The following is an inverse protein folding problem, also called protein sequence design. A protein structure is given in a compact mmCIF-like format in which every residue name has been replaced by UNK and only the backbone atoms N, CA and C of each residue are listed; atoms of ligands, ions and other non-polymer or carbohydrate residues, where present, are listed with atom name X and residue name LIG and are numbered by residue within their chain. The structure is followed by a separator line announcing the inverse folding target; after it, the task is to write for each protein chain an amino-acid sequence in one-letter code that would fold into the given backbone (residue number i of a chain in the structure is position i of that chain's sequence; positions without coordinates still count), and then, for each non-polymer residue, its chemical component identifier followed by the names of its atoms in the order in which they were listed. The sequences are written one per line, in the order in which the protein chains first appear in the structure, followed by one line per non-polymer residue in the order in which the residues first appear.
data_IF_601415678870
#
_entry.id   IF_601415678870
#
_cell.length_a   1.000
_cell.length_b   1.000
_cell.length_c   1.000
_cell.angle_alpha   90.00
_cell.angle_beta   90.00
_cell.angle_gamma   90.00
#
_symmetry.space_group_name_H-M   'P 1'
#
loop_
_entity.id
_entity.type
_entity.pdbx_description
1 polymer ?
#
# COMPACT_ATOMS: atom_id res chain seq x y z
N UNK A 1 -0.53 -6.67 -4.32
CA UNK A 1 0.91 -6.69 -3.29
C UNK A 1 1.26 -8.25 -3.27
N UNK A 2 0.66 -9.53 -3.73
CA UNK A 2 0.90 -10.36 -4.20
C UNK A 2 2.60 -10.69 -4.55
N UNK A 3 2.53 -9.76 -5.74
CA UNK A 3 3.91 -9.80 -6.30
C UNK A 3 5.12 -8.88 -5.45
N UNK A 4 4.63 -8.06 -4.67
CA UNK A 4 5.62 -7.85 -3.75
C UNK A 4 6.03 -8.51 -2.26
N UNK A 5 4.93 -10.01 -1.99
CA UNK A 5 5.62 -10.60 -0.98
C UNK A 5 6.22 -11.91 -1.99
N UNK A 6 5.99 -12.13 -3.40
CA UNK A 6 6.33 -13.14 -3.76
C UNK A 6 7.80 -12.92 -4.08
N UNK A 7 8.35 -11.34 -4.44
CA UNK A 7 9.83 -11.07 -4.05
C UNK A 7 10.63 -10.64 -5.50
N UNK A 8 11.80 -10.51 -5.22
CA UNK A 8 12.46 -9.41 -6.18
C UNK A 8 13.20 -8.92 -5.46
N UNK A 9 14.86 -8.73 -5.81
CA UNK A 9 15.84 -8.13 -4.95
C UNK A 9 16.15 -6.73 -5.27
N UNK A 10 17.14 -6.24 -5.08
CA UNK A 10 17.66 -4.59 -4.72
C UNK A 10 16.17 -3.78 -5.69
N UNK A 11 16.65 -3.60 -6.82
CA UNK A 11 15.75 -2.20 -7.79
C UNK A 11 14.77 -3.06 -7.98
N UNK A 12 13.83 -4.34 -8.22
CA UNK A 12 12.77 -4.99 -8.62
C UNK A 12 11.85 -4.99 -7.24
N UNK A 13 12.53 -5.05 -6.31
CA UNK A 13 11.66 -4.42 -5.05
C UNK A 13 11.55 -3.06 -4.86
N UNK A 14 12.37 -2.25 -4.92
CA UNK A 14 11.93 -0.79 -5.30
C UNK A 14 11.03 -0.75 -5.82
N UNK A 15 10.79 -1.10 -7.05
CA UNK A 15 9.86 -0.78 -8.27
C UNK A 15 8.30 -1.21 -7.43
N UNK A 16 8.91 -2.48 -7.34
CA UNK A 16 7.19 -3.26 -6.76
C UNK A 16 6.96 -2.83 -5.43
N UNK A 17 7.59 -1.97 -5.14
CA UNK A 17 7.43 -1.05 -3.37
C UNK A 17 6.71 0.37 -4.17
N UNK A 18 7.13 1.19 -4.98
CA UNK A 18 6.25 2.04 -5.29
C UNK A 18 5.24 2.00 -6.11
N UNK A 19 5.02 0.90 -6.82
CA UNK A 19 3.83 0.49 -7.89
C UNK A 19 2.75 0.33 -6.57
N UNK A 20 3.33 -0.61 -5.12
CA UNK A 20 2.06 -1.12 -4.36
C UNK A 20 1.71 0.10 -3.49
N UNK A 21 2.77 1.36 -3.51
CA UNK A 21 2.32 2.58 -2.63
C UNK A 21 1.36 3.71 -3.42
N UNK A 22 1.65 3.51 -4.82
CA UNK A 22 0.60 4.24 -6.08
C UNK A 22 -0.51 3.71 -5.79
N UNK A 23 -0.67 1.92 -5.73
CA UNK A 23 -2.14 1.53 -5.87
C UNK A 23 -2.79 1.55 -4.09
N UNK A 24 -1.82 1.83 -3.26
CA UNK A 24 -2.70 1.78 -2.17
C UNK A 24 -3.21 3.61 -1.57
N UNK A 25 -2.66 3.98 -2.05
CA UNK A 25 -2.67 5.67 -2.01
C UNK A 25 -3.72 6.01 -2.83
N UNK A 26 -3.84 5.17 -4.31
CA UNK A 26 -5.50 5.65 -5.07
C UNK A 26 -6.37 5.20 -4.15
N UNK A 27 -6.73 3.93 -3.61
CA UNK A 27 -7.42 3.40 -2.84
C UNK A 27 -7.95 3.84 -1.91
N UNK A 28 -7.01 4.70 -0.99
CA UNK A 28 -6.95 5.32 0.18
C UNK A 28 -8.20 6.62 -0.06
N UNK A 29 -8.14 7.09 -1.46
CA UNK A 29 -8.07 8.64 -1.96
C UNK A 29 -10.24 8.22 -2.07
N UNK A 30 -10.13 6.21 -3.27
CA UNK A 30 -11.53 6.63 -3.84
C UNK A 30 -12.48 6.11 -2.70
N UNK A 31 -11.67 5.16 -1.00
CA UNK A 31 -12.27 5.17 0.04
C UNK A 31 -12.87 6.42 0.77
N UNK A 32 -11.78 7.31 0.88
CA UNK A 32 -12.38 8.68 1.41
C UNK A 32 -13.59 9.67 0.41
N UNK A 33 -13.16 9.46 -1.00
CA UNK A 33 -14.01 10.01 -1.55
C UNK A 33 -15.36 9.51 -1.56
N UNK A 34 -15.56 8.10 -1.06
CA UNK A 34 -17.24 7.41 -0.73
C UNK A 34 -17.54 7.33 0.75
N UNK A 35 -16.25 8.49 1.43
CA UNK A 35 -16.74 8.78 2.68
C UNK A 35 -16.28 8.17 3.86
N UNK A 36 -15.76 7.04 3.45
CA UNK A 36 -14.84 5.96 4.38
C UNK A 36 -13.08 6.59 4.83
N UNK A 37 -13.46 7.06 5.35
CA UNK A 37 -12.02 7.64 6.36
C UNK A 37 -11.47 6.62 7.04
N UNK A 38 -11.49 5.71 7.29
CA UNK A 38 -10.59 4.86 8.74
C UNK A 38 -9.96 4.12 7.76
N UNK A 39 -8.70 3.83 7.42
CA UNK A 39 -7.93 3.12 7.00
C UNK A 39 -7.23 1.66 7.53
N UNK A 40 -7.48 1.57 9.01
CA UNK A 40 -7.25 0.48 9.51
C UNK A 40 -7.87 -1.13 9.39
N UNK A 41 -8.96 -0.85 9.42
CA UNK A 41 -9.20 -1.88 9.11
C UNK A 41 -8.91 -2.40 7.22
N UNK A 42 -8.65 -1.76 6.42
CA UNK A 42 -8.46 -1.93 5.37
C UNK A 42 -6.67 -2.42 5.07
N UNK A 43 -6.43 -1.88 5.92
CA UNK A 43 -5.05 -2.16 6.19
C UNK A 43 -4.44 -3.25 6.57
N UNK A 44 -5.36 -3.85 7.37
CA UNK A 44 -5.23 -5.42 8.31
C UNK A 44 -5.88 -6.20 7.19
N UNK A 45 -6.86 -5.95 6.49
CA UNK A 45 -7.83 -7.00 5.54
C UNK A 45 -6.76 -7.20 4.24
N UNK A 46 -6.20 -6.17 3.65
CA UNK A 46 -5.16 -6.63 2.55
C UNK A 46 -4.00 -6.46 2.73
N UNK A 47 -3.60 -6.85 4.07
CA UNK A 47 -1.92 -7.05 4.50
C UNK A 47 -0.86 -6.31 4.22
N UNK A 48 -1.68 -5.04 4.34
CA UNK A 48 -0.66 -3.75 3.64
C UNK A 48 0.80 -3.87 4.16
N UNK A 49 1.38 -3.84 3.65
CA UNK A 49 3.09 -4.10 4.35
C UNK A 49 3.60 -2.92 4.88
N UNK A 50 4.26 -2.58 6.16
CA UNK A 50 4.81 -1.87 6.24
C UNK A 50 5.35 -0.63 5.40
N UNK A 51 6.65 -1.05 5.10
CA UNK A 51 7.26 -0.39 4.00
C UNK A 51 6.32 -0.06 2.77
N UNK A 52 5.18 -0.21 2.55
CA UNK A 52 4.65 0.59 1.89
C UNK A 52 4.22 1.97 2.26
N UNK A 53 2.90 1.46 3.41
CA UNK A 53 2.67 2.60 4.68
C UNK A 53 3.55 4.16 4.74
N UNK A 54 4.91 3.53 4.89
CA UNK A 54 6.11 4.66 5.38
C UNK A 54 6.03 5.39 4.44
N UNK A 55 6.07 4.71 2.57
CA UNK A 55 6.01 5.99 1.70
C UNK A 55 5.21 6.43 1.57
N UNK A 56 4.14 6.18 2.26
CA UNK A 56 2.72 7.30 1.94
C UNK A 56 2.82 8.09 3.30
N UNK A 57 3.88 8.78 3.89
CA UNK A 57 4.04 9.44 5.20
C UNK A 57 2.66 8.70 6.18
N UNK A 58 2.30 7.73 6.29
CA UNK A 58 1.63 7.31 7.32
C UNK A 58 1.56 5.98 7.57
N UNK A 59 1.77 6.37 9.20
CA UNK A 59 2.13 5.36 10.57
C UNK A 59 0.62 4.69 11.00
#
# INVERSE_FOLDING_TARGET
LARLREGGEGDQRNRLLKEAAAAVHAYFIQRELCGLRKHDAVIREYNIPRAVLVRLGAS
#
